data_IF_628366329316
#
_entry.id   IF_628366329316
#
_cell.length_a   1.000
_cell.length_b   1.000
_cell.length_c   1.000
_cell.angle_alpha   90.00
_cell.angle_beta   90.00
_cell.angle_gamma   90.00
#
_symmetry.space_group_name_H-M   'P 1'
#
loop_
_entity.id
_entity.type
_entity.pdbx_description
1 polymer ?
#
# COMPACT_ATOMS: atom_id res chain seq x y z
N UNK A 1 -9.05 -13.34 6.50
CA UNK A 1 -8.57 -11.73 6.51
C UNK A 1 -9.13 -11.29 5.06
N UNK A 2 -9.33 -10.99 4.41
CA UNK A 2 -9.70 -9.74 3.55
C UNK A 2 -8.91 -8.60 3.35
N UNK A 3 -8.91 -8.27 2.05
CA UNK A 3 -8.33 -6.68 1.80
C UNK A 3 -9.13 -5.63 1.96
N UNK A 4 -10.58 -5.86 2.26
CA UNK A 4 -11.86 -5.36 2.69
C UNK A 4 -11.70 -5.30 4.05
N UNK A 5 -11.16 -6.25 5.50
CA UNK A 5 -11.69 -6.48 6.65
C UNK A 5 -10.20 -5.54 7.00
N UNK A 6 -9.36 -5.56 6.43
CA UNK A 6 -8.45 -4.37 6.78
C UNK A 6 -8.75 -2.89 6.11
N UNK A 7 -9.21 -2.72 5.42
CA UNK A 7 -9.53 -1.70 5.05
C UNK A 7 -10.79 -0.83 6.22
N UNK A 8 -11.89 -1.62 6.56
CA UNK A 8 -13.01 -1.53 7.34
C UNK A 8 -11.96 -1.10 9.08
N UNK A 9 -10.89 -1.88 9.15
CA UNK A 9 -10.14 -2.02 10.86
C UNK A 9 -8.89 -0.87 10.74
N UNK A 10 -8.36 -0.16 9.56
CA UNK A 10 -8.10 1.32 8.80
C UNK A 10 -8.42 2.29 9.86
N UNK A 11 -9.88 1.90 9.13
CA UNK A 11 -10.99 3.16 9.62
C UNK A 11 -11.24 3.50 10.82
N UNK A 12 -11.63 2.14 11.09
CA UNK A 12 -11.97 2.14 12.70
C UNK A 12 -10.72 2.57 13.97
N UNK A 13 -9.61 1.91 13.36
CA UNK A 13 -8.29 2.53 14.27
C UNK A 13 -7.98 4.22 14.26
N UNK A 14 -8.03 4.71 13.11
CA UNK A 14 -8.35 6.22 13.00
C UNK A 14 -9.49 6.75 13.66
N UNK A 15 -10.18 6.31 13.97
CA UNK A 15 -11.62 6.83 14.78
C UNK A 15 -11.16 6.55 16.10
N UNK A 16 -10.70 5.60 16.51
CA UNK A 16 -10.07 5.57 17.63
C UNK A 16 -8.97 5.91 18.33
N UNK A 17 -8.62 7.25 17.43
CA UNK A 17 -7.31 8.29 17.31
C UNK A 17 -5.81 7.41 17.40
N UNK A 18 -5.90 6.22 16.56
CA UNK A 18 -4.54 5.80 16.36
C UNK A 18 -3.95 6.54 14.71
N UNK A 19 -2.43 6.99 15.53
CA UNK A 19 -1.66 8.00 14.90
C UNK A 19 -1.12 7.24 13.88
N UNK A 20 -0.47 5.62 14.08
CA UNK A 20 0.18 4.67 13.34
C UNK A 20 -0.39 3.75 13.19
N UNK A 21 -0.80 2.80 11.78
CA UNK A 21 -1.62 2.02 11.48
C UNK A 21 -0.67 0.71 10.55
N UNK A 22 -0.58 -0.30 10.98
CA UNK A 22 -0.12 -1.32 10.00
C UNK A 22 -0.62 -2.32 9.96
N UNK A 23 0.25 -3.32 9.57
CA UNK A 23 -0.22 -5.11 9.85
C UNK A 23 1.12 -5.74 10.43
N UNK A 24 0.50 -7.06 10.31
CA UNK A 24 1.75 -7.98 10.87
C UNK A 24 1.75 -9.24 10.06
N UNK A 25 2.08 -9.99 10.54
CA UNK A 25 2.39 -11.28 9.79
C UNK A 25 0.69 -12.15 9.16
N UNK A 26 0.75 -12.53 7.75
CA UNK A 26 -0.26 -12.80 7.05
C UNK A 26 -0.46 -11.69 6.47
N UNK A 27 -0.47 -10.31 6.77
CA UNK A 27 -0.35 -9.29 5.77
C UNK A 27 0.57 -8.91 4.93
N UNK A 28 -0.25 -8.89 3.56
CA UNK A 28 0.44 -9.11 1.98
C UNK A 28 0.03 -7.24 1.67
N UNK A 29 0.74 -6.96 0.51
CA UNK A 29 0.74 -5.85 0.24
C UNK A 29 -0.92 -4.99 -0.60
N UNK A 30 -1.42 -6.18 -0.86
CA UNK A 30 -2.97 -5.95 -1.24
C UNK A 30 -3.80 -5.40 0.20
N UNK A 31 -3.30 -5.66 1.14
CA UNK A 31 -4.23 -5.49 2.18
C UNK A 31 -3.64 -4.04 2.98
N UNK A 32 -2.52 -3.88 2.59
CA UNK A 32 -1.59 -2.21 3.17
C UNK A 32 -2.20 -1.34 2.07
N UNK A 33 -2.40 -1.77 0.78
CA UNK A 33 -3.13 -0.84 -0.35
C UNK A 33 -4.50 -0.54 0.18
N UNK A 34 -5.41 -1.35 0.50
CA UNK A 34 -6.99 -1.33 0.59
C UNK A 34 -7.12 -0.91 2.03
N UNK A 35 -6.19 -0.73 2.82
CA UNK A 35 -6.23 -0.12 4.15
C UNK A 35 -5.89 1.79 3.60
N UNK A 36 -4.74 1.79 2.74
CA UNK A 36 -4.42 3.57 2.45
C UNK A 36 -5.59 3.87 1.79
N UNK A 37 -6.27 2.96 0.92
CA UNK A 37 -7.68 3.56 0.13
C UNK A 37 -8.51 4.05 1.01
N UNK A 38 -9.27 2.82 1.90
CA UNK A 38 -9.78 3.60 3.04
C UNK A 38 -9.35 4.72 4.03
N UNK A 39 -8.22 5.01 3.86
CA UNK A 39 -7.87 6.28 4.85
C UNK A 39 -7.38 7.30 4.21
N UNK A 40 -8.15 7.44 2.65
CA UNK A 40 -7.77 8.62 1.84
C UNK A 40 -6.31 9.13 1.39
N UNK A 41 -5.05 8.13 1.84
CA UNK A 41 -4.04 8.28 1.58
C UNK A 41 -3.06 7.72 0.53
N UNK A 42 -4.12 7.19 -0.60
CA UNK A 42 -3.64 6.72 -1.72
C UNK A 42 -3.13 7.81 -3.09
N UNK A 43 -2.10 7.82 -3.28
CA UNK A 43 -1.95 8.76 -4.76
C UNK A 43 -2.34 8.38 -6.12
N UNK A 44 -3.14 8.99 -6.44
CA UNK A 44 -2.94 8.87 -8.46
C UNK A 44 -2.07 7.88 -9.21
N UNK A 45 -1.24 7.21 -8.32
CA UNK A 45 -0.02 6.80 -9.03
C UNK A 45 -0.53 5.74 -10.01
N UNK A 46 0.17 5.28 -10.73
CA UNK A 46 0.09 4.37 -12.01
C UNK A 46 0.71 2.76 -11.43
N UNK A 47 -0.21 2.19 -11.28
CA UNK A 47 -0.35 0.35 -10.85
C UNK A 47 1.03 -0.03 -11.68
N UNK A 48 1.53 -0.81 -10.69
CA UNK A 48 2.39 -1.54 -11.72
C UNK A 48 1.89 -2.47 -12.51
N UNK A 49 2.81 -2.25 -13.63
CA UNK A 49 2.25 -3.13 -14.77
C UNK A 49 3.74 -3.96 -15.33
N UNK A 50 3.86 -4.72 -15.67
CA UNK A 50 4.55 -6.21 -16.38
C UNK A 50 5.04 -5.37 -17.53
N UNK A 51 6.24 -5.21 -17.40
CA UNK A 51 7.18 -4.76 -19.00
C UNK A 51 8.22 -5.86 -18.94
N UNK A 52 8.39 -6.56 -20.20
CA UNK A 52 8.99 -7.63 -20.95
C UNK A 52 10.45 -7.32 -20.87
N UNK A 53 10.66 -5.17 -21.37
CA UNK A 53 11.98 -5.82 -21.44
C UNK A 53 12.84 -4.71 -20.19
N UNK A 54 12.02 -4.75 -18.89
CA UNK A 54 12.23 -4.23 -17.79
C UNK A 54 11.93 -5.03 -16.73
N UNK A 55 12.12 -6.41 -16.75
CA UNK A 55 11.72 -7.60 -15.94
C UNK A 55 12.17 -7.24 -13.62
N UNK A 56 11.07 -6.69 -13.54
CA UNK A 56 10.94 -5.69 -11.95
C UNK A 56 9.99 -6.63 -11.20
N UNK A 57 10.16 -7.37 -9.69
CA UNK A 57 8.75 -7.26 -9.32
C UNK A 57 8.19 -5.58 -9.00
N UNK A 58 6.70 -5.97 -8.16
CA UNK A 58 6.35 -4.47 -7.98
C UNK A 58 7.26 -4.23 -6.41
N UNK A 59 7.66 -4.76 -5.91
CA UNK A 59 8.57 -3.98 -4.53
C UNK A 59 10.11 -3.32 -5.21
N UNK A 60 10.52 -3.64 -6.36
CA UNK A 60 11.71 -3.33 -6.98
C UNK A 60 10.96 -2.20 -7.74
N UNK A 61 9.88 -2.09 -8.23
CA UNK A 61 9.47 -0.74 -9.26
C UNK A 61 9.35 -0.26 -8.06
N UNK A 62 8.12 -0.17 -7.29
CA UNK A 62 8.15 1.07 -5.99
C UNK A 62 9.36 1.01 -5.30
N UNK A 63 10.43 0.52 -5.16
CA UNK A 63 11.63 0.55 -4.65
C UNK A 63 12.51 1.84 -5.19
N UNK A 64 12.66 1.70 -6.94
CA UNK A 64 12.83 2.69 -7.66
C UNK A 64 11.98 4.25 -7.58
N UNK A 65 10.77 4.29 -7.79
CA UNK A 65 10.04 4.94 -7.27
C UNK A 65 10.65 5.69 -6.47
N UNK A 66 10.26 5.19 -5.01
CA UNK A 66 10.64 6.16 -4.05
C UNK A 66 12.27 6.44 -3.56
N UNK A 67 13.37 5.78 -4.41
CA UNK A 67 14.38 6.43 -4.21
C UNK A 67 14.70 7.17 -5.19
N UNK A 68 13.94 7.22 -6.14
CA UNK A 68 14.34 8.17 -7.56
C UNK A 68 13.73 9.76 -7.67
N UNK A 69 12.98 10.20 -6.38
CA UNK A 69 11.69 11.08 -6.33
C UNK A 69 12.51 12.15 -5.43
N UNK A 70 13.77 12.07 -4.66
CA UNK A 70 14.88 12.64 -4.48
C UNK A 70 15.85 13.62 -4.87
N UNK A 71 15.47 14.12 -5.89
CA UNK A 71 16.23 15.00 -7.17
C UNK A 71 15.43 16.48 -7.56
#
# INVERSE_FOLDING_TARGET
MTRYQMADFAVRARDLGVNYIGSCCGSGAVHVREMARALGKVSVDPHWSPDPDSPMSDTEYNRRRVRGSDD
#
